data_IF_929984533743
#
_entry.id   IF_929984533743
#
_cell.length_a   1.000
_cell.length_b   1.000
_cell.length_c   1.000
_cell.angle_alpha   90.00
_cell.angle_beta   90.00
_cell.angle_gamma   90.00
#
_symmetry.space_group_name_H-M   'P 1'
#
loop_
_entity.id
_entity.type
_entity.pdbx_description
1 polymer ?
#
# COMPACT_ATOMS: atom_id res chain seq x y z
N UNK A 1 -2.33 -17.12 0.84
CA UNK A 1 -1.11 -16.42 1.61
C UNK A 1 0.31 -15.92 0.42
N UNK A 2 0.02 -14.64 -0.08
CA UNK A 2 0.70 -14.35 -1.19
C UNK A 2 0.40 -12.58 -1.39
N UNK A 3 1.06 -11.97 -2.14
CA UNK A 3 1.22 -10.85 -2.92
C UNK A 3 1.99 -10.83 -4.34
N UNK A 4 1.74 -9.80 -4.39
CA UNK A 4 2.55 -9.09 -5.68
C UNK A 4 3.43 -7.60 -5.67
N UNK A 5 4.50 -7.55 -5.78
CA UNK A 5 5.20 -6.48 -5.94
C UNK A 5 5.55 -6.24 -8.04
N UNK A 6 5.35 -4.95 -7.56
CA UNK A 6 6.20 -4.30 -9.52
C UNK A 6 7.30 -4.56 -8.82
N UNK A 7 8.48 -4.87 -9.08
CA UNK A 7 9.75 -5.22 -9.07
C UNK A 7 10.65 -3.63 -10.62
N UNK A 8 11.73 -2.93 -9.09
CA UNK A 8 12.25 -1.83 -10.17
C UNK A 8 13.11 -2.52 -10.61
N UNK A 9 13.65 -1.78 -11.86
CA UNK A 9 15.14 -2.09 -12.94
C UNK A 9 15.85 -1.49 -11.69
N UNK A 10 17.29 -1.80 -12.05
CA UNK A 10 18.61 -0.99 -11.35
C UNK A 10 18.67 0.34 -11.53
N UNK A 11 18.36 0.75 -13.24
CA UNK A 11 17.98 2.10 -13.25
C UNK A 11 17.48 2.97 -12.72
N UNK A 12 15.78 2.44 -11.91
CA UNK A 12 15.09 3.18 -11.50
C UNK A 12 15.48 3.71 -9.78
N UNK A 13 16.25 2.58 -9.47
CA UNK A 13 16.80 3.32 -8.10
C UNK A 13 17.43 4.05 -7.65
N UNK A 14 16.69 4.45 -6.59
CA UNK A 14 17.64 5.62 -5.95
C UNK A 14 18.55 5.41 -4.55
N UNK A 15 18.74 6.76 -3.95
CA UNK A 15 19.51 6.48 -2.63
C UNK A 15 18.57 6.86 -1.73
N UNK A 16 17.43 7.33 -1.96
CA UNK A 16 16.84 7.95 -0.41
C UNK A 16 14.99 7.56 -0.79
N UNK A 17 14.53 6.68 0.10
CA UNK A 17 13.22 6.10 0.68
C UNK A 17 13.04 6.94 1.86
N UNK A 18 11.56 6.86 1.52
CA UNK A 18 10.70 6.68 3.01
C UNK A 18 9.88 5.38 2.68
N UNK A 19 9.81 4.68 4.30
CA UNK A 19 9.03 3.67 4.32
C UNK A 19 7.22 3.73 4.60
N UNK A 20 6.53 3.06 3.97
CA UNK A 20 4.94 3.20 4.00
C UNK A 20 4.81 2.06 3.99
N UNK A 21 4.25 0.84 4.83
CA UNK A 21 3.41 -0.14 5.05
C UNK A 21 2.30 -0.52 5.86
N UNK A 22 2.14 -1.85 6.66
CA UNK A 22 1.31 -2.14 7.76
C UNK A 22 2.36 -2.60 8.52
N UNK A 23 1.27 -1.71 9.97
CA UNK A 23 2.26 -2.10 11.37
C UNK A 23 2.11 -3.30 11.66
N UNK A 24 3.20 -3.58 12.44
CA UNK A 24 3.24 -4.81 13.15
C UNK A 24 1.61 -5.49 13.39
N UNK A 25 1.45 -6.63 13.45
CA UNK A 25 0.17 -7.68 14.14
C UNK A 25 0.47 -8.34 15.18
N UNK A 26 -0.42 -8.78 15.72
CA UNK A 26 -0.60 -9.89 16.93
C UNK A 26 -1.92 -10.54 17.13
N UNK A 27 -1.72 -11.65 16.94
CA UNK A 27 -2.96 -12.72 17.19
C UNK A 27 -3.80 -11.84 18.85
N UNK A 28 -4.55 -11.80 19.30
CA UNK A 28 -5.05 -11.64 20.40
C UNK A 28 -4.77 -13.12 21.12
N UNK A 29 -3.91 -13.23 22.11
CA UNK A 29 -3.71 -14.18 23.34
C UNK A 29 -4.10 -13.89 24.43
N UNK A 30 -4.42 -15.07 25.24
CA UNK A 30 -5.21 -14.91 26.68
C UNK A 30 -4.60 -15.81 27.49
N UNK A 31 -4.35 -15.24 28.77
CA UNK A 31 -3.88 -16.27 29.91
C UNK A 31 -5.12 -17.51 30.73
N UNK A 32 -4.53 -18.01 31.57
CA UNK A 32 -5.51 -19.29 31.63
C UNK A 32 -6.86 -18.26 32.64
N UNK A 33 -6.52 -17.11 33.13
CA UNK A 33 -7.55 -16.22 33.96
C UNK A 33 -8.34 -15.21 32.84
N UNK A 34 -8.09 -15.34 31.57
CA UNK A 34 -9.09 -14.86 30.59
C UNK A 34 -8.32 -13.10 30.58
N UNK A 35 -7.23 -12.97 30.55
CA UNK A 35 -6.33 -11.69 30.78
C UNK A 35 -5.59 -11.46 29.47
N UNK A 36 -5.75 -10.72 28.90
CA UNK A 36 -4.67 -10.29 27.71
C UNK A 36 -3.36 -10.65 27.52
N UNK A 37 -2.71 -11.38 27.06
CA UNK A 37 -1.43 -11.30 27.06
C UNK A 37 -0.57 -11.34 25.55
N UNK A 38 0.57 -10.92 25.68
CA UNK A 38 1.24 -10.83 24.37
C UNK A 38 1.64 -12.16 23.74
N UNK A 39 0.64 -12.49 22.29
CA UNK A 39 0.36 -13.32 21.97
C UNK A 39 1.57 -13.57 20.47
N UNK A 40 1.70 -14.55 19.77
CA UNK A 40 2.28 -14.53 18.90
C UNK A 40 2.65 -13.33 17.90
N UNK A 41 3.42 -12.61 17.88
CA UNK A 41 3.11 -11.49 16.82
C UNK A 41 3.69 -11.69 15.69
N UNK A 42 3.41 -10.64 14.69
CA UNK A 42 3.96 -10.83 13.08
C UNK A 42 5.10 -9.48 12.85
N UNK A 43 6.19 -9.65 12.72
CA UNK A 43 6.90 -8.22 12.67
C UNK A 43 6.46 -7.42 11.21
N UNK A 44 6.09 -6.19 11.39
CA UNK A 44 6.20 -5.42 10.09
C UNK A 44 7.48 -5.37 9.45
N UNK A 45 8.29 -5.10 8.09
CA UNK A 45 9.71 -4.87 8.07
C UNK A 45 9.95 -4.16 6.95
N UNK A 46 10.90 -3.56 7.21
CA UNK A 46 11.95 -2.65 5.90
C UNK A 46 13.11 -3.40 5.77
N UNK A 47 12.87 -3.49 4.62
CA UNK A 47 13.84 -4.73 3.85
C UNK A 47 15.22 -3.56 3.05
N UNK A 48 16.55 -3.58 2.67
CA UNK A 48 17.11 -2.73 2.00
C UNK A 48 18.10 -3.65 1.48
N UNK A 49 18.21 -3.52 -0.30
CA UNK A 49 19.48 -4.57 -0.40
C UNK A 49 20.14 -3.59 -1.29
N UNK A 50 21.15 -3.92 -1.21
CA UNK A 50 22.58 -3.20 -1.87
C UNK A 50 22.64 -3.88 -3.31
N UNK A 51 23.07 -3.01 -4.25
CA UNK A 51 23.12 -3.34 -5.72
C UNK A 51 25.00 -2.85 -6.22
N UNK A 52 25.74 -2.46 -5.09
CA UNK A 52 27.22 -2.32 -4.96
C UNK A 52 27.76 -2.74 -3.71
N UNK A 53 29.33 -3.11 -3.82
CA UNK A 53 29.88 -3.68 -2.67
C UNK A 53 30.14 -2.37 -1.61
N UNK A 54 30.29 -2.00 -0.70
CA UNK A 54 30.69 -1.01 0.10
C UNK A 54 29.44 -0.39 0.09
N UNK A 55 28.09 -0.20 0.12
CA UNK A 55 27.00 0.38 -0.03
C UNK A 55 26.65 1.11 1.58
N UNK A 56 27.28 1.92 2.02
CA UNK A 56 26.71 2.76 3.64
C UNK A 56 25.16 2.98 3.25
N UNK A 57 24.47 2.52 4.24
CA UNK A 57 23.04 2.48 4.31
C UNK A 57 22.74 3.12 5.79
N UNK A 58 22.02 3.90 6.33
CA UNK A 58 21.38 4.87 7.20
C UNK A 58 19.88 4.60 7.27
N UNK A 59 19.36 4.17 8.13
CA UNK A 59 17.81 4.14 8.64
C UNK A 59 17.57 5.10 9.18
N UNK A 60 16.92 6.04 9.50
CA UNK A 60 16.24 6.19 10.27
C UNK A 60 14.74 6.41 11.19
N UNK A 61 14.37 6.08 11.87
CA UNK A 61 13.28 5.40 12.54
C UNK A 61 12.44 6.75 12.83
N UNK A 62 11.39 6.94 13.11
CA UNK A 62 10.32 7.87 13.58
C UNK A 62 10.42 7.28 15.42
N UNK A 63 9.95 9.20 15.72
CA UNK A 63 9.97 8.81 17.06
C UNK A 63 8.96 7.60 17.49
N UNK A 64 10.00 7.08 18.80
CA UNK A 64 9.55 6.29 19.74
C UNK A 64 9.07 5.03 19.19
N UNK A 65 8.93 4.51 17.84
CA UNK A 65 9.35 3.28 17.02
C UNK A 65 10.80 2.21 17.21
N UNK A 66 10.21 1.11 17.86
CA UNK A 66 11.12 0.16 18.37
C UNK A 66 11.23 -0.98 17.35
N UNK A 67 12.27 -1.02 17.28
CA UNK A 67 12.59 -2.40 16.01
C UNK A 67 13.66 -3.74 16.82
N UNK A 68 13.60 -4.96 16.35
CA UNK A 68 14.26 -6.21 16.81
C UNK A 68 15.93 -5.90 16.82
N UNK A 69 16.56 -6.49 17.55
CA UNK A 69 18.08 -6.21 17.52
C UNK A 69 18.63 -7.60 16.12
N UNK A 70 19.35 -7.10 15.62
CA UNK A 70 19.61 -7.47 14.27
C UNK A 70 20.76 -8.49 14.70
N UNK A 71 19.76 -10.04 14.26
CA UNK A 71 20.26 -11.25 14.65
C UNK A 71 22.01 -11.27 14.19
N UNK A 72 22.22 -10.90 12.97
CA UNK A 72 23.59 -11.46 12.54
C UNK A 72 24.77 -10.05 13.23
N UNK A 73 24.14 -9.09 14.31
CA UNK A 73 24.77 -7.92 14.53
C UNK A 73 25.73 -6.95 13.32
N UNK A 74 25.71 -7.18 12.56
CA UNK A 74 25.83 -6.40 11.54
C UNK A 74 25.75 -4.74 11.43
N UNK A 75 24.59 -4.68 12.11
CA UNK A 75 23.57 -3.01 12.02
C UNK A 75 24.21 -2.24 13.46
N UNK A 76 24.75 -1.08 13.43
CA UNK A 76 24.91 -0.46 14.42
C UNK A 76 23.48 0.74 14.42
N UNK A 77 23.31 0.69 15.73
CA UNK A 77 22.13 1.49 16.62
C UNK A 77 22.70 2.56 17.18
N UNK A 78 22.24 3.77 16.92
CA UNK A 78 22.11 4.83 17.92
C UNK A 78 20.91 5.74 17.92
N UNK A 79 20.07 5.39 19.57
CA UNK A 79 19.34 5.73 19.05
C UNK A 79 18.00 5.51 17.97
N UNK A 80 16.88 5.71 17.14
CA UNK A 80 16.55 5.83 16.17
C UNK A 80 17.28 5.52 14.91
N UNK A 81 18.41 6.49 15.08
CA UNK A 81 19.26 5.74 13.65
C UNK A 81 19.96 4.36 13.76
N UNK A 82 19.69 3.70 12.72
CA UNK A 82 20.25 2.50 12.39
C UNK A 82 21.56 2.89 11.42
N UNK A 83 22.65 1.83 11.48
CA UNK A 83 23.24 2.28 9.62
C UNK A 83 23.97 0.52 9.91
N UNK A 84 24.24 0.47 8.43
CA UNK A 84 24.94 -0.71 8.40
C UNK A 84 25.70 -0.59 7.00
N UNK A 85 27.09 -1.23 6.42
CA UNK A 85 27.20 -1.36 4.95
C UNK A 85 27.30 -2.78 4.52
N UNK A 86 26.52 -2.49 3.01
CA UNK A 86 25.67 -4.13 2.36
C UNK A 86 27.24 -3.83 1.02
N UNK A 87 26.91 -5.36 1.07
CA UNK A 87 27.73 -5.65 -0.14
C UNK A 87 26.38 -5.47 -1.24
N UNK A 88 27.17 -6.19 -2.55
CA UNK A 88 25.97 -6.54 -3.85
C UNK A 88 25.27 -7.85 -3.77
N UNK A 89 24.08 -7.18 -3.89
CA UNK A 89 22.94 -8.59 -3.48
C UNK A 89 22.97 -8.60 -2.07
N UNK A 90 23.26 -8.30 -1.09
CA UNK A 90 23.27 -8.04 0.31
C UNK A 90 22.11 -7.84 0.38
N UNK A 91 20.73 -8.78 1.38
CA UNK A 91 19.70 -8.22 1.92
C UNK A 91 20.06 -7.94 3.36
N UNK A 92 19.34 -6.79 3.94
CA UNK A 92 19.09 -5.69 5.17
C UNK A 92 18.11 -5.61 5.68
N UNK A 93 17.62 -6.62 6.74
CA UNK A 93 16.12 -6.55 6.70
C UNK A 93 16.13 -6.19 7.96
N UNK A 94 14.97 -5.00 8.48
CA UNK A 94 14.96 -4.72 9.96
C UNK A 94 13.49 -4.94 10.47
N UNK A 95 13.16 -5.22 11.65
CA UNK A 95 11.82 -6.08 12.02
C UNK A 95 11.82 -5.15 12.77
N UNK A 96 10.40 -4.69 12.94
CA UNK A 96 9.59 -3.99 14.00
C UNK A 96 9.33 -4.72 15.17
N UNK A 97 9.67 -4.04 16.45
CA UNK A 97 9.09 -5.17 17.62
C UNK A 97 7.65 -5.41 17.36
N UNK A 98 7.24 -6.77 18.16
CA UNK A 98 5.70 -6.86 17.73
C UNK A 98 4.54 -5.64 18.17
N UNK A 99 4.04 -5.27 19.38
CA UNK A 99 3.49 -4.36 19.84
C UNK A 99 4.17 -3.78 21.39
N UNK A 100 3.53 -2.24 21.48
CA UNK A 100 3.57 -2.10 22.57
C UNK A 100 2.35 -1.73 23.47
N UNK A 101 2.28 -2.46 24.53
CA UNK A 101 1.13 -2.08 25.24
C UNK A 101 0.55 -0.33 25.59
N UNK A 102 -0.29 0.20 25.33
CA UNK A 102 -1.20 1.46 25.74
C UNK A 102 -2.23 1.20 26.08
N UNK A 103 -2.14 1.84 27.65
CA UNK A 103 -3.50 1.36 27.95
C UNK A 103 -3.85 -0.42 28.03
N UNK A 104 -4.95 -0.32 27.34
CA UNK A 104 -5.49 -1.65 27.53
C UNK A 104 -5.49 -2.52 26.32
N UNK A 105 -5.19 -1.61 25.05
CA UNK A 105 -4.43 -1.75 23.77
C UNK A 105 -3.39 -2.29 23.63
N UNK A 106 -2.64 -3.20 22.88
CA UNK A 106 -1.61 -3.34 21.57
C UNK A 106 -2.25 -2.78 20.55
N UNK A 107 -0.53 -1.52 20.67
CA UNK A 107 -0.28 -1.12 19.19
C UNK A 107 1.09 -1.53 18.84
N UNK A 108 0.59 -2.26 17.61
CA UNK A 108 1.42 -2.62 16.29
C UNK A 108 3.02 -1.45 16.10
N UNK A 109 3.73 -1.56 16.13
CA UNK A 109 4.65 -0.69 15.50
C UNK A 109 5.13 -0.80 14.18
N UNK A 110 4.99 0.65 13.99
CA UNK A 110 4.42 1.06 12.45
C UNK A 110 5.99 1.48 12.14
N UNK A 111 6.31 1.27 10.55
CA UNK A 111 7.63 1.30 10.34
C UNK A 111 7.52 2.67 9.50
N UNK A 112 6.07 2.75 8.48
CA UNK A 112 6.11 3.90 7.69
C UNK A 112 6.63 5.68 8.41
N UNK A 113 7.28 6.27 7.29
CA UNK A 113 8.08 7.55 7.70
C UNK A 113 9.48 7.44 7.94
N UNK A 114 9.90 5.85 8.09
CA UNK A 114 11.56 5.80 8.29
C UNK A 114 12.09 6.25 7.00
N UNK A 115 12.61 6.83 7.23
CA UNK A 115 14.00 7.50 6.19
C UNK A 115 15.24 6.50 5.90
N UNK A 116 15.13 6.03 4.81
CA UNK A 116 16.69 5.06 4.08
C UNK A 116 17.28 6.54 3.42
N UNK A 117 18.62 6.25 3.93
CA UNK A 117 19.66 6.83 2.97
C UNK A 117 20.64 6.40 2.72
N UNK A 118 21.50 5.97 1.16
CA UNK A 118 22.45 5.09 0.97
C UNK A 118 23.11 5.94 -0.28
N UNK A 119 24.75 5.41 0.11
CA UNK A 119 26.03 6.26 -0.40
C UNK A 119 25.65 5.93 -1.98
N UNK A 120 25.30 4.52 -2.59
CA UNK A 120 24.75 4.04 -3.96
C UNK A 120 23.23 3.69 -3.83
N UNK A 121 22.92 3.59 -4.95
CA UNK A 121 21.37 2.94 -5.41
C UNK A 121 20.99 1.72 -4.04
N UNK A 122 20.29 1.71 -4.25
CA UNK A 122 19.09 0.32 -3.23
C UNK A 122 18.05 0.16 -3.57
N UNK A 123 17.36 -1.22 -3.77
CA UNK A 123 16.35 -1.72 -3.75
C UNK A 123 15.59 -1.78 -1.60
N UNK A 124 14.42 -1.19 -2.06
CA UNK A 124 14.00 -1.15 -0.50
C UNK A 124 12.13 -1.41 -0.77
N UNK A 125 12.05 -2.35 0.20
CA UNK A 125 10.65 -3.19 -0.12
C UNK A 125 10.34 -2.66 1.74
N UNK A 126 9.25 -2.61 1.78
CA UNK A 126 7.86 -2.75 2.68
C UNK A 126 7.56 -4.64 2.75
N UNK A 127 7.46 -4.77 4.08
CA UNK A 127 6.19 -6.06 4.10
C UNK A 127 5.99 -6.29 5.89
N UNK A 128 4.78 -7.48 5.52
CA UNK A 128 4.58 -8.13 6.76
C UNK A 128 4.76 -9.87 6.41
N UNK A 129 5.10 -10.35 7.85
CA UNK A 129 4.52 -11.94 7.62
C UNK A 129 3.80 -12.24 7.21
N UNK A 130 2.70 -12.02 8.00
CA UNK A 130 1.18 -12.38 8.20
C UNK A 130 0.14 -11.36 9.02
N UNK A 131 -0.68 -10.53 7.96
CA UNK A 131 -1.35 -9.22 8.89
C UNK A 131 -3.01 -9.41 8.75
N UNK A 132 -3.71 -9.20 9.40
CA UNK A 132 -5.03 -8.96 8.98
C UNK A 132 -5.29 -7.17 8.38
N UNK A 133 -5.91 -7.05 7.94
CA UNK A 133 -6.67 -5.86 7.51
C UNK A 133 -7.63 -5.60 7.31
N UNK A 134 -8.53 -4.61 8.32
CA UNK A 134 -8.11 -3.99 9.10
C UNK A 134 -8.01 -5.49 10.10
N UNK A 135 -6.85 -5.12 11.27
CA UNK A 135 -6.25 -5.99 11.98
C UNK A 135 -6.87 -6.78 13.05
N UNK A 136 -8.62 -6.61 12.74
CA UNK A 136 -9.44 -7.39 13.55
C UNK A 136 -10.17 -8.50 12.53
N UNK A 137 -10.23 -8.23 11.54
CA UNK A 137 -10.93 -9.23 10.35
C UNK A 137 -9.69 -9.99 9.89
N UNK A 138 -10.00 -10.96 9.90
CA UNK A 138 -9.21 -12.77 9.34
C UNK A 138 -9.86 -11.86 7.63
N UNK A 139 -9.21 -12.75 6.92
CA UNK A 139 -7.43 -13.70 6.97
C UNK A 139 -6.21 -12.20 7.44
N UNK A 140 -5.19 -13.55 7.40
CA UNK A 140 -4.16 -12.74 7.31
C UNK A 140 -3.45 -13.12 5.94
N UNK A 141 -2.48 -12.16 5.72
CA UNK A 141 -1.74 -12.44 4.81
C UNK A 141 0.12 -11.72 4.55
N UNK A 142 0.44 -12.51 3.86
CA UNK A 142 2.20 -11.97 3.39
C UNK A 142 1.80 -10.25 2.84
N UNK A 143 2.48 -9.43 3.19
CA UNK A 143 2.58 -7.96 2.44
C UNK A 143 4.03 -8.17 2.12
N UNK A 144 4.30 -7.72 0.60
CA UNK A 144 5.26 -7.53 0.37
C UNK A 144 5.26 -6.16 -0.92
N UNK A 145 6.18 -5.36 -0.81
CA UNK A 145 5.87 -4.50 -2.29
C UNK A 145 7.67 -3.63 -1.88
N UNK A 146 7.71 -3.68 -3.33
CA UNK A 146 9.26 -2.42 -3.85
C UNK A 146 8.74 -1.01 -3.79
N UNK A 147 9.11 -0.49 -2.81
CA UNK A 147 9.31 1.14 -2.66
C UNK A 147 9.71 1.84 -4.06
N UNK A 148 9.27 2.96 -4.10
CA UNK A 148 9.72 4.06 -4.99
C UNK A 148 10.55 4.91 -4.19
N UNK A 149 11.90 4.97 -4.95
CA UNK A 149 12.68 5.96 -4.45
C UNK A 149 11.86 7.46 -4.19
N UNK A 150 12.29 8.44 -3.27
CA UNK A 150 11.55 9.87 -3.35
C UNK A 150 11.77 10.80 -4.81
N UNK A 151 12.62 10.55 -5.25
CA UNK A 151 12.97 11.12 -6.65
C UNK A 151 11.93 10.63 -7.79
N UNK A 152 11.22 9.50 -7.52
CA UNK A 152 10.44 9.21 -8.13
C UNK A 152 8.81 9.52 -7.85
N UNK A 153 8.58 10.00 -6.66
CA UNK A 153 7.22 10.31 -6.16
C UNK A 153 6.54 11.26 -6.99
N UNK A 154 5.05 11.51 -6.87
CA UNK A 154 4.61 12.32 -7.25
C UNK A 154 3.44 13.49 -6.56
N UNK A 155 2.81 14.39 -7.30
CA UNK A 155 1.90 14.89 -6.52
C UNK A 155 0.39 15.16 -7.16
N UNK A 156 0.33 14.11 -8.07
CA UNK A 156 -1.42 14.10 -8.84
C UNK A 156 -1.43 12.64 -8.70
N UNK A 157 -2.66 11.91 -8.25
CA UNK A 157 -3.01 10.80 -7.91
C UNK A 157 -4.36 10.45 -8.07
N UNK A 158 -5.00 9.58 -8.36
CA UNK A 158 -5.96 9.17 -8.87
C UNK A 158 -6.34 8.01 -7.97
N UNK A 159 -6.39 7.86 -6.63
CA UNK A 159 -6.99 6.89 -5.50
C UNK A 159 -8.14 6.01 -6.28
N UNK A 160 -8.20 5.08 -6.87
CA UNK A 160 -9.00 4.01 -7.62
C UNK A 160 -9.27 2.56 -6.40
N UNK A 161 -10.35 2.31 -5.95
CA UNK A 161 -10.46 1.44 -4.68
C UNK A 161 -10.70 0.17 -5.85
N UNK A 162 -10.19 -0.84 -5.63
CA UNK A 162 -10.73 -2.63 -6.52
C UNK A 162 -11.84 -2.33 -6.27
N UNK A 163 -12.48 -3.48 -7.72
CA UNK A 163 -13.83 -3.66 -7.65
C UNK A 163 -14.59 -4.20 -5.91
N UNK A 164 -15.72 -3.71 -5.58
CA UNK A 164 -15.97 -4.13 -3.91
C UNK A 164 -16.66 -5.77 -4.77
N UNK A 165 -15.81 -6.19 -3.60
CA UNK A 165 -16.23 -7.65 -3.45
C UNK A 165 -17.69 -7.89 -2.67
N UNK A 166 -18.16 -7.06 -2.01
CA UNK A 166 -19.30 -8.04 -1.04
C UNK A 166 -20.71 -7.51 -1.78
N UNK A 167 -21.73 -8.38 -1.76
CA UNK A 167 -22.54 -8.88 -2.45
C UNK A 167 -24.24 -7.69 -2.03
N UNK A 168 -23.46 -7.37 -0.94
CA UNK A 168 -24.50 -6.35 0.14
C UNK A 168 -23.63 -5.26 1.17
N UNK A 169 -22.86 -3.95 0.41
CA UNK A 169 -21.96 -3.24 0.80
C UNK A 169 -22.36 -2.12 1.89
N UNK A 170 -23.36 -2.24 1.71
CA UNK A 170 -24.09 -1.61 2.55
C UNK A 170 -23.86 -1.82 3.94
N UNK A 171 -23.95 -2.97 4.23
CA UNK A 171 -23.97 -4.30 5.20
C UNK A 171 -22.26 -4.73 5.41
N UNK A 172 -21.31 -4.72 4.69
CA UNK A 172 -19.98 -4.83 4.76
C UNK A 172 -18.92 -3.80 5.28
N UNK A 173 -18.16 -4.27 5.87
CA UNK A 173 -16.96 -3.45 6.33
C UNK A 173 -16.12 -3.12 5.16
N UNK A 174 -15.69 -3.63 4.21
CA UNK A 174 -14.88 -3.63 3.15
C UNK A 174 -14.84 -2.57 2.85
N UNK A 175 -13.56 -2.11 2.31
CA UNK A 175 -13.18 -0.74 2.01
C UNK A 175 -11.77 -0.73 1.50
N UNK A 176 -10.85 0.14 0.71
CA UNK A 176 -9.84 0.17 0.19
C UNK A 176 -8.68 1.15 1.48
N UNK A 177 -8.27 0.86 2.00
CA UNK A 177 -7.42 1.89 2.91
C UNK A 177 -6.21 2.67 2.03
N UNK A 178 -6.14 4.31 2.31
CA UNK A 178 -5.03 4.34 1.55
C UNK A 178 -4.16 5.33 2.82
N UNK A 179 -3.01 4.93 2.33
CA UNK A 179 -1.68 5.53 3.56
C UNK A 179 -0.83 6.31 2.80
N UNK A 180 -1.30 7.60 3.27
CA UNK A 180 -0.43 9.06 2.93
C UNK A 180 0.97 8.88 3.84
N UNK A 181 2.22 8.96 3.09
CA UNK A 181 3.11 9.60 3.46
C UNK A 181 3.60 11.00 2.89
N UNK A 182 4.68 11.88 3.75
CA UNK A 182 5.56 12.84 3.30
C UNK A 182 6.81 13.03 3.03
N UNK A 183 7.46 13.38 2.62
CA UNK A 183 8.91 13.63 2.52
C UNK A 183 9.72 15.26 3.11
N UNK A 184 8.46 16.04 2.63
CA UNK A 184 8.49 17.61 2.78
C UNK A 184 7.65 18.02 4.15
N UNK A 185 8.32 19.10 4.52
CA UNK A 185 7.47 19.95 5.49
C UNK A 185 6.38 20.60 5.54
N UNK A 186 5.49 20.54 6.63
CA UNK A 186 3.89 21.20 5.53
C UNK A 186 3.89 20.95 4.31
N UNK A 187 3.65 19.83 3.71
CA UNK A 187 2.98 18.79 2.64
C UNK A 187 1.32 18.99 2.77
N UNK A 188 0.66 19.81 1.70
CA UNK A 188 -0.28 19.89 2.06
C UNK A 188 -1.24 19.14 1.11
N UNK A 189 -2.17 17.97 1.18
CA UNK A 189 -2.77 16.38 0.43
C UNK A 189 -4.23 17.65 0.42
N UNK A 190 -4.76 17.72 -0.81
CA UNK A 190 -6.04 18.11 -1.15
C UNK A 190 -6.99 17.76 -1.48
N UNK A 191 -7.64 16.39 -1.33
CA UNK A 191 -8.63 15.99 -1.81
C UNK A 191 -9.64 16.45 -3.20
N UNK A 192 -9.92 15.38 -3.76
CA UNK A 192 -10.93 15.73 -4.72
C UNK A 192 -12.22 16.63 -4.40
N UNK A 193 -12.59 15.94 -3.30
CA UNK A 193 -14.29 16.43 -2.12
C UNK A 193 -13.66 16.40 -1.23
N UNK A 194 -14.74 16.98 -0.17
CA UNK A 194 -14.90 17.26 1.22
C UNK A 194 -14.47 15.84 1.78
N UNK A 195 -13.69 15.71 2.86
CA UNK A 195 -13.60 14.36 3.22
C UNK A 195 -14.89 13.62 3.74
N UNK A 196 -15.54 14.41 4.44
CA UNK A 196 -16.33 13.53 4.75
C UNK A 196 -17.53 12.91 3.94
N UNK A 197 -17.58 13.60 2.68
CA UNK A 197 -18.53 13.14 1.15
C UNK A 197 -17.23 11.98 0.88
N UNK A 198 -16.66 11.37 1.45
CA UNK A 198 -16.06 10.00 1.18
C UNK A 198 -16.46 9.05 2.33
N UNK A 199 -17.10 9.46 3.24
CA UNK A 199 -17.65 8.73 3.99
C UNK A 199 -16.60 7.55 4.57
N UNK A 200 -15.70 8.15 5.09
CA UNK A 200 -14.70 7.68 5.37
C UNK A 200 -14.12 6.53 6.80
N UNK A 201 -13.72 5.03 6.17
CA UNK A 201 -13.41 4.30 7.25
C UNK A 201 -12.17 4.76 8.11
N UNK A 202 -12.14 4.40 9.49
CA UNK A 202 -11.10 4.46 9.89
C UNK A 202 -9.77 3.96 9.87
N UNK A 203 -8.85 4.20 10.38
CA UNK A 203 -7.57 3.38 9.76
C UNK A 203 -7.75 1.28 9.89
N UNK A 204 -6.97 0.82 9.52
CA UNK A 204 -7.15 -0.09 9.88
C UNK A 204 -6.11 -0.79 11.00
N UNK A 205 -5.19 -0.58 11.61
CA UNK A 205 -4.67 -0.77 12.42
C UNK A 205 -5.12 0.35 13.66
N UNK A 206 -5.02 -0.24 14.90
CA UNK A 206 -4.58 0.07 16.02
C UNK A 206 -3.62 1.24 15.95
N UNK A 207 -3.36 2.51 16.11
CA UNK A 207 -2.00 3.39 15.96
C UNK A 207 -1.66 4.04 14.88
N UNK A 208 -2.44 3.39 14.03
CA UNK A 208 -2.02 4.36 12.69
C UNK A 208 -3.01 5.40 12.85
N UNK A 209 -2.21 6.69 12.06
CA UNK A 209 -2.34 7.93 12.87
C UNK A 209 -3.62 8.02 11.42
N UNK A 210 -5.14 8.89 12.14
CA UNK A 210 -6.00 8.83 11.49
C UNK A 210 -6.10 10.06 10.24
N UNK A 211 -6.29 10.18 9.45
CA UNK A 211 -5.87 11.46 8.43
C UNK A 211 -7.13 12.29 8.59
N UNK A 212 -8.20 11.86 9.03
CA UNK A 212 -9.38 12.84 9.80
C UNK A 212 -8.96 13.62 10.69
N UNK A 213 -7.58 13.51 11.31
CA UNK A 213 -7.43 14.16 12.82
C UNK A 213 -6.26 15.29 12.52
N UNK A 214 -5.83 14.63 10.75
CA UNK A 214 -4.86 15.60 10.27
C UNK A 214 -5.58 16.72 9.56
N UNK A 215 -6.50 17.06 9.03
CA UNK A 215 -7.99 18.11 8.40
C UNK A 215 -7.18 19.71 9.12
N UNK A 216 -7.00 20.53 8.00
CA UNK A 216 -6.77 21.50 7.75
C UNK A 216 -7.61 22.65 7.63
N UNK A 217 -8.79 21.84 6.94
CA UNK A 217 -9.74 22.35 5.80
C UNK A 217 -10.65 21.02 5.40
N UNK A 218 -11.85 21.33 4.87
CA UNK A 218 -12.61 20.29 4.54
C UNK A 218 -12.48 18.93 3.52
N UNK A 219 -11.21 19.18 2.74
CA UNK A 219 -10.67 18.22 1.47
C UNK A 219 -9.03 18.44 1.81
N UNK A 220 -8.82 18.81 3.23
CA UNK A 220 -7.06 19.32 3.26
C UNK A 220 -6.74 18.72 4.33
N UNK A 221 -5.10 17.77 4.11
CA UNK A 221 -4.25 17.33 5.16
C UNK A 221 -3.50 17.67 5.29
N UNK A 222 -2.81 18.20 6.70
CA UNK A 222 -1.45 18.60 6.34
C UNK A 222 -0.62 17.41 7.28
N UNK A 223 0.89 17.23 6.23
CA UNK A 223 1.63 16.09 7.04
C UNK A 223 2.96 17.09 7.20
N UNK A 224 4.16 16.50 7.61
CA UNK A 224 5.30 17.24 7.85
C UNK A 224 6.05 15.98 7.25
N UNK A 225 7.63 16.24 7.40
CA UNK A 225 8.27 15.26 6.55
C UNK A 225 8.44 13.78 7.35
N UNK A 226 8.17 12.82 6.91
CA UNK A 226 8.00 11.35 7.69
C UNK A 226 6.86 11.42 8.43
N UNK A 227 6.08 12.40 8.49
CA UNK A 227 4.18 12.07 8.72
C UNK A 227 3.77 11.59 7.96
N UNK A 228 3.03 10.35 8.28
CA UNK A 228 1.85 9.27 7.74
C UNK A 228 0.34 9.60 8.40
N UNK A 229 -0.68 9.28 7.44
CA UNK A 229 -2.11 8.98 8.10
C UNK A 229 -2.35 8.42 6.99
N UNK A 230 -3.54 7.90 7.56
CA UNK A 230 -5.01 6.32 6.61
C UNK A 230 -6.12 6.95 6.98
N UNK A 231 -6.97 6.67 5.81
CA UNK A 231 -8.27 5.99 5.69
C UNK A 231 -8.85 5.57 4.41
N UNK A 232 -9.93 4.78 5.02
CA UNK A 232 -10.19 4.00 3.88
C UNK A 232 -11.77 4.95 3.39
N UNK A 233 -11.92 4.52 1.97
CA UNK A 233 -12.88 4.89 0.98
C UNK A 233 -13.34 3.63 -0.15
N UNK A 234 -14.42 3.55 -0.29
CA UNK A 234 -15.35 2.76 -0.96
C UNK A 234 -14.97 3.44 -2.99
N UNK A 235 -14.62 5.04 -2.50
CA UNK A 235 -15.25 5.64 -3.90
C UNK A 235 -13.65 6.03 -4.44
N UNK A 236 -13.67 6.32 -5.74
CA UNK A 236 -12.50 7.23 -6.40
C UNK A 236 -12.39 8.85 -6.00
N UNK A 237 -11.60 8.85 -5.71
CA UNK A 237 -10.96 10.33 -5.61
C UNK A 237 -9.39 10.65 -6.01
N UNK A 238 -9.57 11.90 -6.46
CA UNK A 238 -8.48 12.59 -7.36
C UNK A 238 -7.82 13.16 -5.95
N UNK A 239 -6.15 12.99 -5.90
CA UNK A 239 -5.31 13.61 -4.95
C UNK A 239 -4.83 14.72 -5.43
N UNK A 240 -4.66 15.89 -5.46
CA UNK A 240 -3.40 16.95 -5.48
C UNK A 240 -2.55 17.11 -3.93
N UNK A 241 -1.04 17.20 -4.36
CA UNK A 241 -0.27 17.47 -3.03
C UNK A 241 0.43 18.75 -3.31
N UNK A 242 1.07 19.54 -2.74
CA UNK A 242 1.71 20.68 -2.85
C UNK A 242 3.41 20.30 -2.74
N UNK A 243 3.58 19.49 -2.46
CA UNK A 243 5.34 18.33 -2.40
C UNK A 243 4.68 16.82 -3.00
N UNK A 244 5.92 16.49 -3.19
CA UNK A 244 5.61 14.76 -3.70
C UNK A 244 5.44 14.20 -2.58
N UNK A 245 4.31 13.19 -2.56
CA UNK A 245 3.93 12.22 -1.91
C UNK A 245 4.52 11.21 -2.18
N UNK A 246 4.02 9.58 -1.06
CA UNK A 246 3.50 8.38 -1.73
C UNK A 246 2.23 7.91 -1.69
N UNK A 247 1.84 7.01 -2.01
CA UNK A 247 0.31 6.60 -1.22
C UNK A 247 0.51 5.38 -1.70
N UNK A 248 0.09 4.35 -0.47
CA UNK A 248 -0.26 3.08 -0.31
C UNK A 248 -1.58 2.75 -0.47
N UNK A 249 -1.94 1.80 -1.41
CA UNK A 249 -3.29 1.34 -1.18
C UNK A 249 -3.18 -0.18 -0.69
N UNK A 250 -4.41 -0.66 0.19
CA UNK A 250 -4.54 -1.69 1.01
C UNK A 250 -6.08 -2.23 0.21
N UNK A 251 -6.10 -3.27 0.24
CA UNK A 251 -7.29 -3.89 0.36
C UNK A 251 -7.57 -4.77 1.80
N UNK A 252 -8.55 -4.45 1.87
CA UNK A 252 -9.26 -5.23 2.78
C UNK A 252 -9.68 -6.83 3.08
N UNK A 253 -9.28 -7.57 3.75
CA UNK A 253 -9.53 -9.43 3.67
C UNK A 253 -11.19 -9.40 3.68
N UNK A 254 -10.94 -11.18 3.86
CA UNK A 254 -12.62 -11.83 3.39
C UNK A 254 -13.61 -11.03 4.49
N UNK A 255 -13.36 -11.67 5.49
CA UNK A 255 -14.15 -11.15 6.85
C UNK A 255 -14.93 -9.91 6.42
N UNK A 256 -14.35 -8.87 5.88
CA UNK A 256 -14.66 -7.42 5.71
C UNK A 256 -15.81 -7.28 4.65
N UNK A 257 -16.03 -8.50 3.62
CA UNK A 257 -17.19 -8.22 2.68
C UNK A 257 -18.56 -8.76 3.30
N UNK A 258 -18.91 -9.82 4.54
CA UNK A 258 -19.65 -10.03 4.56
C UNK A 258 -20.10 -10.37 6.48
N UNK A 259 -21.35 -10.53 6.54
CA UNK A 259 -21.29 -10.49 8.48
C UNK A 259 -21.65 -11.59 8.77
N UNK A 260 -21.96 -12.96 8.05
CA UNK A 260 -21.81 -14.21 8.23
C UNK A 260 -20.82 -14.58 8.24
N UNK A 261 -19.79 -14.60 9.45
CA UNK A 261 -18.22 -15.38 9.61
C UNK A 261 -18.11 -16.69 8.87
N UNK A 262 -18.98 -16.84 7.70
CA UNK A 262 -17.99 -18.15 6.84
C UNK A 262 -16.83 -17.31 6.07
N UNK A 263 -15.75 -17.46 6.76
CA UNK A 263 -13.71 -17.00 6.15
C UNK A 263 -14.06 -17.88 4.85
N UNK A 264 -14.44 -19.20 4.89
CA UNK A 264 -14.30 -20.03 3.39
C UNK A 264 -15.74 -19.56 2.76
N UNK A 265 -15.38 -19.93 0.84
CA UNK A 265 -16.49 -19.75 0.41
C UNK A 265 -17.28 -18.39 0.14
N UNK A 266 -16.43 -17.29 0.34
CA UNK A 266 -16.47 -15.86 -0.32
C UNK A 266 -15.75 -15.50 -1.48
N UNK A 267 -14.48 -16.39 -1.77
CA UNK A 267 -13.98 -15.93 -2.89
C UNK A 267 -13.63 -14.81 -2.72
N UNK A 268 -12.87 -14.22 -1.49
CA UNK A 268 -12.59 -12.64 -1.27
C UNK A 268 -11.36 -12.40 -1.18
N UNK A 269 -10.75 -13.14 -0.38
CA UNK A 269 -9.34 -12.63 -0.58
C UNK A 269 -8.94 -12.22 0.68
N UNK A 270 -7.71 -12.30 1.24
CA UNK A 270 -7.11 -11.76 2.32
C UNK A 270 -6.47 -10.09 1.87
N UNK A 271 -5.80 -9.48 2.80
CA UNK A 271 -5.78 -8.36 2.45
C UNK A 271 -4.27 -8.18 1.34
N UNK A 272 -3.94 -7.00 0.48
CA UNK A 272 -3.20 -6.83 -0.17
C UNK A 272 -2.98 -5.25 -0.43
N UNK A 273 -1.57 -5.28 -0.80
CA UNK A 273 -1.14 -3.94 -0.74
C UNK A 273 -0.46 -3.79 -2.39
N UNK A 274 -0.52 -2.02 -2.39
CA UNK A 274 0.24 -1.96 -3.97
C UNK A 274 0.69 -0.19 -3.38
N UNK A 275 1.66 -0.11 -4.50
CA UNK A 275 2.06 1.21 -4.32
C UNK A 275 0.53 2.53 -5.67
N UNK A 276 0.52 3.22 -5.17
CA UNK A 276 -0.40 4.38 -6.00
C UNK A 276 0.85 5.24 -6.90
N UNK A 277 0.41 4.86 -8.05
CA UNK A 277 1.37 5.57 -8.88
C UNK A 277 0.96 7.08 -9.33
N UNK A 278 1.90 7.73 -9.35
CA UNK A 278 1.02 9.53 -9.49
C UNK A 278 1.17 9.62 -11.34
N UNK A 279 0.21 10.39 -11.10
CA UNK A 279 -0.24 10.20 -12.99
C UNK A 279 0.75 10.63 -13.90
N UNK A 280 1.84 10.87 -13.55
CA UNK A 280 3.07 11.33 -14.16
C UNK A 280 3.58 10.03 -14.56
N UNK A 281 3.56 9.25 -14.35
CA UNK A 281 3.89 7.57 -14.55
C UNK A 281 2.82 6.79 -15.59
N UNK A 282 2.00 7.47 -15.71
CA UNK A 282 0.57 6.50 -16.38
C UNK A 282 1.41 6.65 -17.92
N UNK A 283 1.05 5.34 -18.53
CA UNK A 283 1.74 4.64 -19.45
C UNK A 283 0.50 5.05 -20.89
N UNK A 284 0.60 4.42 -22.19
CA UNK A 284 -0.36 4.20 -23.04
C UNK A 284 -0.02 2.94 -23.81
N UNK A 285 0.54 1.80 -22.77
CA UNK A 285 0.73 0.18 -23.23
C UNK A 285 1.50 0.08 -22.05
N UNK A 286 0.63 -1.70 -21.58
CA UNK A 286 0.90 -2.34 -20.47
C UNK A 286 0.46 -3.55 -20.81
N UNK A 287 2.02 -4.66 -20.16
CA UNK A 287 1.66 -5.61 -20.43
C UNK A 287 1.52 -6.69 -19.03
N UNK A 288 0.65 -7.57 -18.54
CA UNK A 288 1.32 -8.05 -17.32
C UNK A 288 0.27 -9.56 -17.05
N UNK A 289 0.53 -10.33 -16.24
CA UNK A 289 0.21 -11.68 -15.71
C UNK A 289 -0.73 -11.72 -14.68
N UNK A 290 -2.09 -12.43 -15.03
CA UNK A 290 -2.59 -12.86 -14.30
C UNK A 290 -3.11 -14.21 -13.84
N UNK A 291 -2.26 -14.97 -12.77
CA UNK A 291 -2.35 -16.38 -12.43
C UNK A 291 -3.54 -16.86 -12.38
N UNK A 292 -2.91 -18.34 -12.87
CA UNK A 292 -4.37 -19.74 -12.68
C UNK A 292 -4.78 -20.23 -11.76
N UNK A 293 -4.60 -19.39 -10.13
CA UNK A 293 -4.87 -20.03 -9.14
C UNK A 293 -6.23 -19.32 -8.22
N UNK A 294 -6.75 -18.25 -9.08
CA UNK A 294 -7.50 -17.39 -8.19
C UNK A 294 -8.84 -17.60 -8.43
N UNK A 295 -9.81 -17.05 -7.92
CA UNK A 295 -11.47 -17.45 -8.29
C UNK A 295 -11.72 -16.27 -9.49
N UNK A 296 -11.30 -14.75 -9.20
CA UNK A 296 -11.18 -14.17 -10.48
C UNK A 296 -10.41 -12.95 -10.14
N UNK A 297 -9.87 -12.59 -11.55
CA UNK A 297 -8.61 -11.70 -11.64
C UNK A 297 -9.11 -10.07 -12.19
N UNK A 298 -9.04 -9.27 -11.81
CA UNK A 298 -9.16 -7.73 -12.81
C UNK A 298 -8.21 -7.08 -12.92
N UNK A 299 -8.50 -6.29 -13.51
CA UNK A 299 -7.22 -4.93 -14.25
C UNK A 299 -8.63 -3.65 -14.26
N UNK A 300 -8.14 -3.08 -13.47
CA UNK A 300 -8.94 -1.50 -12.89
C UNK A 300 -8.10 -0.62 -13.72
N UNK A 301 -8.77 0.25 -14.60
CA UNK A 301 -8.51 1.08 -15.53
C UNK A 301 -8.50 2.37 -15.07
N UNK A 302 -8.11 3.40 -14.49
CA UNK A 302 -8.13 4.62 -14.83
C UNK A 302 -7.72 5.46 -16.27
N UNK A 303 -8.36 6.41 -16.47
CA UNK A 303 -8.04 7.08 -18.18
C UNK A 303 -8.69 8.45 -18.05
N UNK A 304 -8.50 8.90 -19.11
CA UNK A 304 -8.87 10.36 -19.74
C UNK A 304 -10.62 9.96 -19.92
N UNK A 305 -11.40 10.75 -19.94
CA UNK A 305 -12.58 10.60 -21.23
C UNK A 305 -12.00 10.52 -21.93
N UNK A 306 -13.04 9.82 -22.61
CA UNK A 306 -13.06 9.78 -24.13
C UNK A 306 -11.24 8.70 -24.55
N UNK A 307 -10.98 8.48 -24.00
CA UNK A 307 -9.53 7.45 -23.97
C UNK A 307 -10.02 6.21 -24.73
N UNK A 308 -9.17 5.72 -26.16
CA UNK A 308 -10.05 4.18 -26.82
C UNK A 308 -9.31 3.51 -25.99
N UNK A 309 -9.50 2.47 -25.50
CA UNK A 309 -8.79 1.29 -24.69
C UNK A 309 -8.55 0.22 -25.61
N UNK A 310 -8.05 -0.76 -25.70
CA UNK A 310 -7.89 -2.26 -26.03
C UNK A 310 -7.33 -3.36 -25.29
N UNK A 311 -7.93 -4.35 -24.52
CA UNK A 311 -7.81 -5.20 -24.16
C UNK A 311 -7.38 -6.80 -24.82
N UNK A 312 -6.21 -7.11 -24.99
CA UNK A 312 -5.59 -8.21 -25.93
C UNK A 312 -6.43 -8.35 -27.22
N UNK A 313 -6.42 -6.50 -27.69
CA UNK A 313 -6.92 -6.65 -29.23
C UNK A 313 -8.34 -6.52 -29.00
N UNK A 314 -8.84 -6.44 -28.11
CA UNK A 314 -10.53 -6.19 -28.10
C UNK A 314 -10.90 -5.17 -27.21
N UNK A 315 -11.84 -4.36 -27.80
CA UNK A 315 -12.17 -2.64 -27.46
C UNK A 315 -13.22 -3.05 -25.68
N UNK A 316 -12.16 -2.53 -24.82
CA UNK A 316 -12.62 -2.48 -23.39
C UNK A 316 -14.17 -1.54 -23.66
N UNK A 317 -15.10 -2.70 -22.64
CA UNK A 317 -16.53 -2.02 -22.67
C UNK A 317 -16.09 -1.23 -21.43
N UNK A 318 -16.78 0.20 -21.38
CA UNK A 318 -16.66 1.33 -20.73
C UNK A 318 -17.93 1.64 -19.65
N UNK A 319 -18.99 0.15 -20.13
CA UNK A 319 -20.53 0.14 -19.29
C UNK A 319 -20.30 -0.10 -18.02
N UNK A 320 -20.70 1.01 -16.95
CA UNK A 320 -20.50 0.78 -15.88
C UNK A 320 -19.34 1.58 -14.83
N UNK A 321 -18.63 2.38 -15.86
CA UNK A 321 -17.51 3.14 -15.34
C UNK A 321 -18.11 4.43 -14.53
N UNK A 322 -17.21 4.59 -13.35
CA UNK A 322 -17.49 5.84 -12.31
C UNK A 322 -16.42 7.03 -12.83
N UNK A 323 -16.84 8.16 -12.44
CA UNK A 323 -16.32 9.10 -12.17
C UNK A 323 -15.60 9.22 -11.16
N UNK A 324 -14.28 9.73 -11.40
CA UNK A 324 -13.26 9.99 -10.19
C UNK A 324 -14.07 11.25 -9.61
N UNK A 325 -13.97 11.36 -8.45
CA UNK A 325 -14.61 12.47 -7.35
C UNK A 325 -13.29 13.82 -7.76
N UNK A 326 -13.90 15.21 -8.02
CA UNK A 326 -12.67 15.99 -8.49
C UNK A 326 -12.01 15.96 -9.41
N UNK A 327 -11.99 14.63 -10.20
CA UNK A 327 -11.48 15.30 -11.21
C UNK A 327 -12.32 14.43 -12.42
N UNK A 328 -13.26 15.13 -12.70
CA UNK A 328 -14.38 14.92 -14.22
C UNK A 328 -14.27 14.13 -15.31
N UNK A 329 -12.76 14.64 -15.90
CA UNK A 329 -12.06 14.32 -16.53
C UNK A 329 -11.82 13.48 -16.61
N UNK A 330 -11.32 12.37 -16.25
CA UNK A 330 -11.43 10.92 -15.74
C UNK A 330 -12.24 9.94 -15.44
N UNK A 331 -12.53 8.92 -15.47
CA UNK A 331 -13.01 7.34 -15.34
C UNK A 331 -12.24 6.43 -14.60
N UNK A 332 -12.95 4.92 -13.89
CA UNK A 332 -12.78 4.44 -13.63
C UNK A 332 -13.04 3.31 -14.24
N UNK A 333 -12.61 2.16 -14.15
CA UNK A 333 -13.19 0.82 -14.87
C UNK A 333 -13.09 -0.49 -14.36
N UNK A 334 -13.35 -0.91 -13.77
CA UNK A 334 -12.52 -2.85 -13.84
C UNK A 334 -13.32 -3.69 -14.51
N UNK A 335 -12.48 -4.70 -14.90
CA UNK A 335 -12.62 -5.20 -15.61
C UNK A 335 -12.16 -6.36 -15.54
N UNK A 336 -13.16 -7.67 -15.27
CA UNK A 336 -12.87 -9.28 -15.20
C UNK A 336 -12.09 -10.02 -16.33
N UNK A 337 -10.85 -10.17 -15.91
CA UNK A 337 -9.80 -10.90 -17.13
C UNK A 337 -9.92 -12.43 -16.76
N UNK A 338 -9.33 -12.57 -17.76
CA UNK A 338 -9.38 -14.72 -17.92
C UNK A 338 -7.93 -14.18 -17.16
N UNK A 339 -7.18 -15.88 -17.09
CA UNK A 339 -5.67 -16.58 -16.81
C UNK A 339 -4.92 -16.22 -17.97
N UNK A 340 -3.64 -15.75 -17.46
CA UNK A 340 -2.93 -15.59 -18.14
C UNK A 340 -2.34 -14.18 -18.79
N UNK A 341 -1.21 -14.53 -19.86
CA UNK A 341 -0.75 -13.03 -20.53
C UNK A 341 -1.96 -12.27 -21.03
N UNK A 342 -1.68 -10.49 -20.33
CA UNK A 342 -2.64 -9.65 -20.78
C UNK A 342 -1.83 -8.91 -21.76
N UNK A 343 -2.29 -8.18 -22.60
CA UNK A 343 -1.83 -6.47 -22.75
C UNK A 343 -3.17 -5.78 -22.96
N UNK A 344 -2.98 -4.27 -22.23
CA UNK A 344 -3.72 -3.16 -22.29
C UNK A 344 -3.17 -2.35 -23.34
N UNK A 345 -3.58 -1.23 -24.24
CA UNK A 345 -3.57 -0.53 -24.84
C UNK A 345 -4.53 1.20 -25.09
N UNK A 346 -3.74 2.00 -25.13
CA UNK A 346 -5.18 3.11 -25.31
C UNK A 346 -4.30 4.14 -25.77
N UNK A 347 -5.08 5.27 -26.26
CA UNK A 347 -4.90 6.20 -27.12
C UNK A 347 -4.35 7.75 -26.34
N UNK A 348 -4.44 7.73 -25.21
CA UNK A 348 -3.86 8.37 -24.34
C UNK A 348 -3.45 7.74 -22.69
N UNK A 349 -3.02 8.05 -22.13
CA UNK A 349 -2.20 7.61 -20.82
C UNK A 349 -3.09 7.38 -19.73
N UNK A 350 -2.86 6.30 -19.28
CA UNK A 350 -4.07 5.99 -18.45
C UNK A 350 -3.07 4.82 -17.49
N UNK A 351 -3.80 4.69 -16.09
CA UNK A 351 -3.00 3.91 -15.22
C UNK A 351 -3.87 2.49 -14.94
N UNK A 352 -3.39 1.56 -14.10
CA UNK A 352 -3.84 0.00 -14.13
C UNK A 352 -3.32 -0.35 -11.94
N UNK A 353 -4.48 -1.09 -11.85
CA UNK A 353 -4.11 -1.94 -10.80
C UNK A 353 -4.53 -3.28 -11.43
N UNK A 354 -3.79 -4.10 -11.30
CA UNK A 354 -4.12 -5.83 -11.70
C UNK A 354 -4.25 -6.12 -10.04
N UNK A 355 -5.59 -7.06 -9.77
CA UNK A 355 -5.55 -7.95 -8.81
C UNK A 355 -6.47 -8.76 -8.85
N UNK A 356 -6.32 -10.13 -7.82
CA UNK A 356 -6.90 -10.87 -8.03
C UNK A 356 -7.21 -11.57 -6.45
N UNK A 357 -8.23 -12.34 -6.22
CA UNK A 357 -8.97 -12.88 -5.13
C UNK A 357 -9.28 -14.26 -5.32
N UNK A 358 -9.41 -15.04 -4.42
CA UNK A 358 -9.67 -16.48 -3.53
C UNK A 358 -9.91 -16.77 -2.00
N UNK A 359 -10.23 -18.01 -2.16
CA UNK A 359 -10.82 -17.67 -0.59
C UNK A 359 -9.21 -18.14 0.31
N UNK A 360 -8.83 -17.17 0.99
CA UNK A 360 -7.72 -16.83 1.83
C UNK A 360 -6.62 -16.66 1.08
N UNK A 361 -7.05 -15.80 -0.08
CA UNK A 361 -5.17 -15.72 -0.99
C UNK A 361 -5.52 -14.40 -2.17
N UNK A 362 -4.84 -13.56 -2.27
CA UNK A 362 -5.03 -12.50 -2.74
C UNK A 362 -3.80 -11.82 -4.03
N UNK A 363 -4.14 -11.17 -4.35
CA UNK A 363 -2.48 -10.22 -4.83
C UNK A 363 -3.17 -8.54 -5.42
N UNK A 364 -2.61 -8.19 -5.03
CA UNK A 364 -2.27 -6.70 -6.01
C UNK A 364 -1.24 -6.15 -6.46
N UNK A 365 -1.20 -5.46 -7.68
CA UNK A 365 0.01 -4.83 -8.31
C UNK A 365 -0.13 -3.62 -9.11
N UNK A 366 0.56 -2.28 -8.82
CA UNK A 366 0.15 -1.16 -9.73
C UNK A 366 0.61 -2.04 -11.30
N UNK A 367 0.00 -1.68 -12.46
CA UNK A 367 0.78 -1.10 -13.63
C UNK A 367 2.30 -1.14 -13.97
N UNK A 368 3.12 -1.52 -14.38
CA UNK A 368 4.57 -1.10 -14.95
C UNK A 368 4.19 0.78 -15.56
N UNK A 369 5.21 0.94 -14.67
CA UNK A 369 5.64 2.82 -14.74
C UNK A 369 6.81 3.18 -15.65
N UNK A 370 6.87 4.23 -15.99
CA UNK A 370 7.90 4.88 -16.34
C UNK A 370 9.03 5.36 -15.82
N UNK A 371 9.07 5.09 -14.45
CA UNK A 371 9.74 5.49 -13.72
C UNK A 371 10.28 6.79 -14.04
N UNK A 372 10.40 7.94 -14.50
CA UNK A 372 10.70 9.11 -14.68
C UNK A 372 11.18 9.58 -13.31
N UNK A 373 12.41 9.97 -13.00
CA UNK A 373 12.89 10.47 -11.76
C UNK A 373 12.54 11.91 -12.16
N UNK A 374 12.72 12.98 -11.14
CA UNK A 374 12.26 14.19 -11.34
C UNK A 374 13.70 15.01 -11.36
#
# INVERSE_FOLDING_TARGET
TNDASLLLPIGALGTVYRNVGVPAWETADQDRDGNPVEGPGFPATLTVIGTQPGTRVTVTLPAGVQVDEDPTQRSQRNGQVLSAVLGDSEVWTIEARQTVRVGNDYIGQDLSGARVEATAPVAVFTGHQCTYYPQDSAACDHLEEQLFPVDAWGAQFLLTPPKLRSPNPALARETTYWKLVADTDATVVTLGVPFADLSPAPPGAAGVPDCGARLTGPDQITLQAGEFCEFGSRRPVAVQASAPVQIMGIMSGQATVGFNFDPAGQNAGDPAIWIVPPQRQFRRSYAFLAPDTYYVDYVTVVAPVGTELTLDGQPVDMIGAERVAGADGFFVQAIEIEDGPHRIEGSAPFGILVYAYDDYVSYAFTGGLDLSKR
#
